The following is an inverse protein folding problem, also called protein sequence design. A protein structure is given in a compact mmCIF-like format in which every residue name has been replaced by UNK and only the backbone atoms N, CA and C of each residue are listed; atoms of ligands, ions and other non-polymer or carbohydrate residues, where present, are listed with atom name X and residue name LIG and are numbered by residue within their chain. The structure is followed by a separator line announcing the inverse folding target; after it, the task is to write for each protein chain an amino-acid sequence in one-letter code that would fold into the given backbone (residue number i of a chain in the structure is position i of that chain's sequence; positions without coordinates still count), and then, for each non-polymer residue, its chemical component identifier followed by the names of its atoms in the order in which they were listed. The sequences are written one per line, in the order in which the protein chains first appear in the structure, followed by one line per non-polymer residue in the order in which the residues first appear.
data_IF_319443548089
#
_entry.id   IF_319443548089
#
_cell.length_a   1.000
_cell.length_b   1.000
_cell.length_c   1.000
_cell.angle_alpha   90.00
_cell.angle_beta   90.00
_cell.angle_gamma   90.00
#
_symmetry.space_group_name_H-M   'P 1'
#
loop_
_entity.id
_entity.type
_entity.pdbx_description
1 polymer ?
#
# COMPACT_ATOMS: atom_id res chain seq x y z
N UNK A 1 -8.09 9.65 4.28
CA UNK A 1 -7.08 9.14 4.44
C UNK A 1 -6.23 9.28 5.44
N UNK A 2 -5.78 10.47 5.48
CA UNK A 2 -4.89 11.83 6.50
C UNK A 2 -5.78 11.22 8.29
N UNK A 3 -6.85 11.57 8.49
CA UNK A 3 -7.62 11.36 9.62
C UNK A 3 -7.84 10.00 10.03
N UNK A 4 -8.01 9.01 9.36
CA UNK A 4 -7.85 7.74 9.24
C UNK A 4 -7.02 6.65 9.61
N UNK A 5 -5.38 7.42 8.98
CA UNK A 5 -3.89 6.69 9.05
C UNK A 5 -3.55 7.53 10.81
N UNK A 6 -4.19 8.55 10.92
CA UNK A 6 -4.03 9.32 12.40
C UNK A 6 -4.58 8.78 13.30
N UNK A 7 -6.05 7.95 13.29
CA UNK A 7 -6.65 7.23 14.38
C UNK A 7 -6.12 5.70 14.29
N UNK A 8 -5.59 5.49 13.43
CA UNK A 8 -5.20 3.97 13.11
C UNK A 8 -3.45 4.41 14.02
N UNK A 9 -3.17 5.21 14.17
CA UNK A 9 -1.77 5.29 14.56
C UNK A 9 -2.18 5.49 16.40
N UNK A 10 -3.40 6.49 16.45
CA UNK A 10 -3.65 6.79 18.20
C UNK A 10 -4.22 5.04 18.65
N UNK A 11 -4.67 4.30 17.62
CA UNK A 11 -6.05 3.07 18.09
C UNK A 11 -4.42 1.86 18.17
N UNK A 12 -3.02 2.07 17.69
CA UNK A 12 -1.84 1.43 17.92
C UNK A 12 -1.98 -0.08 16.87
N UNK A 13 -3.01 0.31 15.62
CA UNK A 13 -2.59 0.12 14.80
C UNK A 13 -2.01 -0.31 13.65
N UNK A 14 -1.39 -1.40 13.44
CA UNK A 14 -0.15 -1.54 12.66
C UNK A 14 -0.58 -0.92 11.12
N UNK A 15 0.18 0.05 11.11
CA UNK A 15 0.12 0.96 9.37
C UNK A 15 1.25 -0.13 8.82
N UNK A 16 0.95 -0.64 7.26
CA UNK A 16 2.15 -0.92 6.34
C UNK A 16 2.03 0.05 5.14
N UNK A 17 2.98 0.27 4.80
CA UNK A 17 2.86 1.31 3.80
C UNK A 17 4.21 1.17 2.62
N UNK A 18 3.91 0.08 1.57
CA UNK A 18 4.68 0.12 1.07
C UNK A 18 5.45 1.04 0.31
N UNK A 19 7.37 0.59 0.10
CA UNK A 19 8.08 1.95 -0.44
C UNK A 19 8.00 2.53 -1.50
N UNK A 20 7.15 1.22 -2.33
CA UNK A 20 6.62 1.94 -3.97
C UNK A 20 5.68 2.79 -4.11
N UNK A 21 4.41 2.66 -2.87
CA UNK A 21 3.48 3.71 -2.42
C UNK A 21 3.72 4.78 -2.11
N UNK A 22 5.32 4.80 -1.57
CA UNK A 22 5.95 6.03 -0.90
C UNK A 22 6.05 7.16 -1.97
N UNK A 23 7.22 6.20 -2.62
CA UNK A 23 7.82 6.67 -3.87
C UNK A 23 6.69 7.61 -4.64
N UNK A 24 5.15 6.92 -5.01
CA UNK A 24 4.51 7.78 -5.58
C UNK A 24 3.93 9.20 -5.48
N UNK A 25 4.09 9.29 -3.75
CA UNK A 25 3.31 9.74 -3.09
C UNK A 25 4.22 11.08 -3.19
N UNK A 26 5.77 10.77 -3.11
CA UNK A 26 6.76 11.50 -3.34
C UNK A 26 6.95 12.92 -4.04
N UNK A 27 5.82 11.87 -5.47
CA UNK A 27 6.88 12.22 -6.81
C UNK A 27 5.77 13.61 -6.97
N UNK A 28 4.80 13.37 -6.36
CA UNK A 28 3.32 14.45 -6.68
C UNK A 28 3.46 15.80 -5.57
N UNK A 29 4.91 16.51 -5.16
CA UNK A 29 4.87 17.16 -4.28
C UNK A 29 4.26 18.23 -3.45
N UNK A 30 3.52 18.66 -2.50
CA UNK A 30 3.89 19.76 -1.85
C UNK A 30 3.85 19.30 -0.42
N UNK A 31 4.17 20.12 0.69
CA UNK A 31 3.90 19.80 1.94
C UNK A 31 3.83 18.73 2.61
N UNK A 32 4.64 17.48 2.66
CA UNK A 32 4.51 16.05 3.04
C UNK A 32 4.80 15.69 4.47
N UNK A 33 4.31 16.98 5.32
CA UNK A 33 4.57 17.14 6.95
C UNK A 33 3.79 15.96 7.89
N UNK A 34 2.30 16.09 7.37
CA UNK A 34 2.09 14.91 8.10
C UNK A 34 1.87 13.17 7.52
N UNK A 35 2.67 12.91 6.42
CA UNK A 35 2.45 12.49 6.14
C UNK A 35 4.61 11.07 6.65
N UNK A 36 5.23 12.06 6.85
CA UNK A 36 6.66 11.90 7.16
C UNK A 36 6.55 11.71 8.41
N UNK A 37 5.56 12.44 9.47
CA UNK A 37 4.86 11.88 10.89
C UNK A 37 4.19 10.43 10.74
N UNK A 38 3.53 10.22 9.90
CA UNK A 38 3.02 8.62 9.65
C UNK A 38 3.96 7.44 9.55
N UNK A 39 4.68 7.70 8.63
CA UNK A 39 5.99 7.09 8.32
C UNK A 39 7.05 6.79 9.24
N UNK A 40 7.09 7.86 10.46
CA UNK A 40 7.75 7.96 11.21
C UNK A 40 7.26 7.02 12.82
N UNK A 41 5.95 7.17 12.49
CA UNK A 41 5.15 6.20 13.93
C UNK A 41 5.72 5.07 14.08
N UNK A 42 5.47 4.60 15.44
CA UNK A 42 5.86 3.57 16.60
C UNK A 42 5.64 2.07 15.15
N UNK A 43 4.15 2.30 15.34
CA UNK A 43 3.25 1.28 14.80
C UNK A 43 3.48 1.15 13.23
N UNK A 44 4.16 1.53 12.39
CA UNK A 44 4.23 2.42 10.98
C UNK A 44 4.97 0.78 10.39
N UNK A 45 5.41 0.51 9.68
CA UNK A 45 6.28 -0.37 8.55
C UNK A 45 6.43 -0.09 7.07
N UNK A 46 7.39 -0.04 6.64
CA UNK A 46 7.65 0.54 5.31
C UNK A 46 8.49 -1.05 4.18
N UNK A 47 7.64 -1.79 3.86
CA UNK A 47 8.06 -2.88 3.50
C UNK A 47 8.72 -2.16 1.98
N UNK A 48 10.28 -2.87 1.68
CA UNK A 48 11.32 -2.76 0.40
C UNK A 48 10.24 -3.24 -0.52
N UNK A 49 10.83 -2.49 -1.48
CA UNK A 49 10.51 -3.25 -3.29
C UNK A 49 11.38 -4.23 -2.96
N UNK A 50 11.84 -5.34 -2.66
CA UNK A 50 13.42 -6.31 -3.68
C UNK A 50 13.09 -6.99 -4.44
N UNK A 51 14.34 -7.77 -4.44
CA UNK A 51 14.33 -8.03 -6.32
C UNK A 51 13.11 -9.47 -6.16
N UNK A 52 12.58 -9.67 -5.38
CA UNK A 52 11.39 -11.28 -4.89
C UNK A 52 10.29 -10.39 -4.86
N UNK A 53 9.84 -9.34 -4.33
CA UNK A 53 8.81 -8.39 -4.72
C UNK A 53 8.69 -7.98 -5.69
N UNK A 54 9.79 -7.69 -6.34
CA UNK A 54 9.62 -7.03 -7.88
C UNK A 54 9.19 -8.05 -9.09
N UNK A 55 9.61 -9.27 -8.87
CA UNK A 55 9.55 -10.48 -9.62
C UNK A 55 7.90 -10.94 -9.62
N UNK A 56 7.24 -11.14 -8.11
CA UNK A 56 6.26 -11.83 -8.41
C UNK A 56 5.25 -10.54 -8.67
N UNK A 57 5.28 -9.35 -8.69
CA UNK A 57 4.57 -8.11 -8.79
C UNK A 57 4.49 -7.92 -10.16
N UNK A 58 5.53 -8.25 -11.08
CA UNK A 58 5.31 -8.67 -12.74
C UNK A 58 4.83 -9.95 -12.85
N UNK A 59 4.99 -10.58 -12.40
CA UNK A 59 4.23 -12.27 -12.48
C UNK A 59 2.90 -12.37 -12.30
N UNK A 60 2.15 -11.37 -11.10
CA UNK A 60 1.12 -11.01 -10.48
C UNK A 60 0.18 -10.47 -11.99
N UNK A 61 0.98 -9.20 -12.30
CA UNK A 61 0.50 -8.34 -13.47
C UNK A 61 0.36 -8.94 -14.56
N UNK A 62 1.29 -10.19 -15.48
CA UNK A 62 1.34 -10.42 -15.86
C UNK A 62 -0.38 -11.78 -16.47
N UNK A 63 -0.40 -12.43 -15.58
CA UNK A 63 -1.07 -13.13 -15.00
C UNK A 63 -2.35 -13.10 -14.98
N UNK A 64 -2.55 -11.11 -14.59
CA UNK A 64 -3.74 -10.62 -14.27
C UNK A 64 -4.63 -9.58 -15.29
N UNK A 65 -3.57 -9.75 -16.43
CA UNK A 65 -3.40 -8.29 -17.60
C UNK A 65 -3.48 -7.09 -17.11
N UNK A 66 -2.52 -6.87 -16.36
CA UNK A 66 -2.31 -5.21 -15.38
C UNK A 66 -0.93 -4.90 -15.59
N UNK A 67 -1.03 -3.92 -15.92
CA UNK A 67 1.14 -2.93 -15.64
C UNK A 67 1.27 -2.49 -14.78
N UNK A 68 0.32 -1.64 -13.78
CA UNK A 68 0.81 -1.24 -12.38
C UNK A 68 1.28 -2.12 -11.09
N UNK A 69 2.64 -2.15 -11.22
CA UNK A 69 3.80 -3.22 -10.31
C UNK A 69 3.35 -2.66 -8.66
N UNK A 70 3.13 -1.52 -8.78
CA UNK A 70 3.22 -0.93 -7.64
C UNK A 70 1.80 -1.07 -6.89
N UNK A 71 0.72 -1.43 -7.61
CA UNK A 71 -0.78 -1.80 -7.18
C UNK A 71 -0.62 -3.25 -6.78
N UNK A 72 0.91 -4.17 -7.51
CA UNK A 72 0.77 -5.20 -7.07
C UNK A 72 1.20 -5.94 -5.96
N UNK A 73 2.22 -4.86 -5.65
CA UNK A 73 3.32 -4.79 -4.87
C UNK A 73 2.38 -4.81 -3.21
N UNK A 74 1.45 -3.71 -3.54
CA UNK A 74 0.32 -3.68 -2.60
C UNK A 74 -0.54 -5.15 -2.10
N UNK A 75 -1.29 -5.55 -3.09
CA UNK A 75 -1.86 -6.78 -2.93
C UNK A 75 -1.02 -7.75 -2.53
N UNK A 76 0.11 -7.97 -3.36
CA UNK A 76 1.04 -9.34 -2.02
C UNK A 76 1.36 -8.80 -0.82
N UNK A 77 1.77 -6.99 -0.43
CA UNK A 77 2.55 -7.32 0.40
C UNK A 77 0.87 -7.16 1.96
N UNK A 78 -0.20 -7.14 1.52
CA UNK A 78 -1.62 -7.21 2.14
C UNK A 78 -1.94 -8.61 2.68
N UNK A 79 -1.76 -9.19 1.37
CA UNK A 79 -1.68 -10.65 1.37
C UNK A 79 -0.61 -11.35 2.13
N UNK A 80 0.51 -11.15 2.47
CA UNK A 80 1.59 -11.46 2.99
C UNK A 80 1.05 -11.50 5.05
N UNK A 81 0.55 -9.89 4.75
CA UNK A 81 0.37 -9.59 6.26
C UNK A 81 -0.87 -9.56 6.98
N UNK A 82 -1.66 -10.20 5.89
CA UNK A 82 -3.27 -10.55 6.56
C UNK A 82 -3.48 -9.05 6.15
N UNK A 83 -3.71 -8.18 6.02
CA UNK A 83 -4.39 -6.54 6.15
C UNK A 83 -5.38 -6.50 5.43
N UNK A 84 -6.24 -5.45 5.67
CA UNK A 84 -6.90 -4.65 5.05
C UNK A 84 -6.36 -3.54 3.93
N UNK A 85 -6.50 -3.76 2.82
CA UNK A 85 -6.35 -2.25 1.83
C UNK A 85 -6.84 -0.91 2.25
N UNK A 86 -6.54 0.09 2.53
CA UNK A 86 -7.38 1.15 2.62
C UNK A 86 -7.24 2.37 1.47
N UNK A 87 -8.26 2.38 0.57
CA UNK A 87 -8.18 3.15 -0.88
C UNK A 87 -8.99 3.72 -1.29
N UNK A 88 -8.93 5.34 -1.82
CA UNK A 88 -10.18 5.31 -2.47
C UNK A 88 -10.43 5.10 -4.03
N UNK A 89 -9.96 4.53 -4.52
CA UNK A 89 -9.88 3.64 -5.73
C UNK A 89 -9.84 1.91 -5.56
N UNK A 90 -10.72 1.15 -5.56
CA UNK A 90 -11.00 -0.32 -5.34
C UNK A 90 -10.68 -1.31 -6.87
N UNK A 91 -10.74 -0.72 -8.16
CA UNK A 91 -11.28 -1.09 -8.97
C UNK A 91 -9.81 -1.93 -9.40
N UNK A 92 -8.77 -1.23 -9.29
CA UNK A 92 -7.74 -1.48 -9.92
C UNK A 92 -7.06 -2.61 -8.97
N UNK A 93 -6.95 -2.87 -7.79
CA UNK A 93 -6.74 -3.50 -7.15
C UNK A 93 -7.32 -5.09 -7.05
N UNK A 94 -8.79 -4.72 -6.97
CA UNK A 94 -9.25 -6.10 -7.38
C UNK A 94 -9.31 -6.61 -9.07
N UNK A 95 -8.97 -6.06 -10.24
CA UNK A 95 -8.58 -6.83 -10.95
C UNK A 95 -7.11 -7.59 -10.58
N UNK A 96 -6.05 -7.23 -9.60
CA UNK A 96 -5.22 -8.06 -9.10
C UNK A 96 -5.42 -9.24 -8.12
N UNK A 97 -6.70 -8.97 -7.23
CA UNK A 97 -6.94 -10.01 -6.97
C UNK A 97 -8.51 -9.71 -6.13
N UNK A 98 -9.55 -10.34 -6.90
CA UNK A 98 -10.70 -10.29 -6.07
C UNK A 98 -11.25 -9.82 -5.29
N UNK A 99 -10.46 -11.08 -4.39
CA UNK A 99 -10.52 -11.50 -2.91
C UNK A 99 -9.97 -10.71 -1.80
N UNK A 100 -9.66 -9.19 -2.43
CA UNK A 100 -8.37 -8.72 -1.33
C UNK A 100 -9.52 -8.07 0.04
N UNK A 101 -9.52 -8.02 0.85
CA UNK A 101 -10.20 -7.28 2.05
C UNK A 101 -9.69 -5.99 1.51
N UNK A 102 -10.75 -4.54 1.58
CA UNK A 102 -10.38 -3.21 0.82
C UNK A 102 -11.39 -2.81 1.40
N UNK A 103 -11.22 -1.84 2.22
CA UNK A 103 -11.80 -0.62 2.83
C UNK A 103 -11.75 0.78 2.15
N UNK A 104 -13.16 0.67 1.68
CA UNK A 104 -12.91 2.11 0.62
C UNK A 104 -12.94 3.68 1.57
N UNK A 105 -12.43 4.76 1.36
CA UNK A 105 -12.07 6.31 1.82
C UNK A 105 -12.16 6.50 0.94
#
# INVERSE_FOLDING_TARGET
MRALAREALTAGVRLVIPAGVLGQVWRGAASQVPLRALVKGPTTTVPPLDQVLAEASGALCARTGTSDVIDATVVLIARRERAVVVTSDTEDLRRLDPKLPIERI
#
